data_IF_290855360644
#
_entry.id   IF_290855360644
#
_cell.length_a   1.000
_cell.length_b   1.000
_cell.length_c   1.000
_cell.angle_alpha   90.00
_cell.angle_beta   90.00
_cell.angle_gamma   90.00
#
_symmetry.space_group_name_H-M   'P 1'
#
loop_
_entity.id
_entity.type
_entity.pdbx_description
1 polymer ?
#
# COMPACT_ATOMS: atom_id res chain seq x y z
N UNK A 1 19.14 13.12 3.73
CA UNK A 1 17.43 12.95 4.20
C UNK A 1 17.06 11.83 3.66
N UNK A 2 16.08 10.66 4.50
CA UNK A 2 15.79 9.39 3.86
C UNK A 2 14.86 9.80 2.55
N UNK A 3 15.12 8.84 1.79
CA UNK A 3 13.66 8.35 0.35
C UNK A 3 12.35 8.61 0.83
N UNK A 4 11.94 8.59 1.72
CA UNK A 4 10.92 8.50 2.62
C UNK A 4 10.86 8.01 4.27
N UNK A 5 9.77 7.88 4.78
CA UNK A 5 9.50 7.96 5.92
C UNK A 5 8.89 6.23 6.25
N UNK A 6 9.38 5.27 7.41
CA UNK A 6 8.28 4.43 7.37
C UNK A 6 6.73 4.87 7.69
N UNK A 7 5.74 4.36 6.69
CA UNK A 7 4.39 4.17 7.10
C UNK A 7 3.85 3.19 8.12
N UNK A 8 3.83 2.06 7.87
CA UNK A 8 3.07 1.27 8.42
C UNK A 8 4.03 -0.58 8.03
N UNK A 9 3.93 -1.21 8.78
CA UNK A 9 3.41 -2.99 8.39
C UNK A 9 2.60 -3.27 8.44
N UNK A 10 2.67 -3.95 7.10
CA UNK A 10 1.96 -5.30 6.28
C UNK A 10 1.97 -6.70 7.09
N UNK A 11 1.37 -7.31 7.74
CA UNK A 11 1.10 -8.63 8.18
C UNK A 11 0.41 -9.62 7.34
N UNK A 12 0.30 -10.35 6.81
CA UNK A 12 -0.33 -11.43 6.23
C UNK A 12 -0.98 -12.31 6.92
N UNK A 13 -2.00 -12.42 7.28
CA UNK A 13 -2.96 -13.19 8.02
C UNK A 13 -4.55 -14.27 6.72
N UNK A 14 -4.81 -15.17 7.48
CA UNK A 14 -5.74 -16.01 6.77
C UNK A 14 -7.15 -15.54 7.59
N UNK A 15 -7.09 -15.12 8.34
CA UNK A 15 -8.29 -14.65 9.19
C UNK A 15 -8.11 -13.38 9.81
N UNK A 16 -8.96 -12.43 9.46
CA UNK A 16 -9.09 -10.92 10.33
C UNK A 16 -9.50 -11.33 11.65
N UNK A 17 -10.66 -11.56 12.20
CA UNK A 17 -11.35 -12.31 13.01
C UNK A 17 -9.92 -12.61 14.39
N UNK A 18 -9.41 -13.57 13.65
CA UNK A 18 -8.29 -13.94 14.65
C UNK A 18 -7.14 -13.22 14.89
N UNK A 19 -6.57 -12.56 13.31
CA UNK A 19 -5.72 -11.31 13.58
C UNK A 19 -6.30 -10.17 14.57
N UNK A 20 -6.90 -9.67 14.34
CA UNK A 20 -7.64 -8.41 15.63
C UNK A 20 -7.41 -8.87 16.98
N UNK A 21 -8.06 -9.82 16.96
CA UNK A 21 -7.85 -10.24 18.46
C UNK A 21 -6.66 -10.63 18.81
N UNK A 22 -5.50 -11.38 18.07
CA UNK A 22 -4.03 -11.46 18.45
C UNK A 22 -3.12 -10.06 18.64
N UNK A 23 -3.22 -9.70 17.36
CA UNK A 23 -2.03 -8.38 17.08
C UNK A 23 -2.67 -6.86 17.83
N UNK A 24 -3.81 -7.04 18.41
CA UNK A 24 -3.91 -5.52 19.36
C UNK A 24 -3.49 -6.15 20.66
N UNK A 25 -4.22 -7.21 20.84
CA UNK A 25 -3.52 -7.79 22.12
C UNK A 25 -2.23 -7.63 22.73
N UNK A 26 -1.22 -8.27 21.36
CA UNK A 26 -0.33 -8.09 21.43
C UNK A 26 0.79 -6.65 21.59
N UNK A 27 -0.02 -6.02 20.90
CA UNK A 27 0.97 -4.86 20.34
C UNK A 27 0.35 -3.40 21.37
N UNK A 28 -1.10 -3.71 21.92
CA UNK A 28 -1.74 -2.51 22.10
C UNK A 28 -2.49 -1.82 21.28
N UNK A 29 -2.32 -1.98 20.30
CA UNK A 29 -2.82 -1.33 19.13
C UNK A 29 -4.30 -0.79 18.60
N UNK A 30 -5.42 -0.05 18.49
CA UNK A 30 -7.09 -0.24 18.82
C UNK A 30 -7.18 -0.87 17.15
N UNK A 31 -8.18 -1.63 17.30
CA UNK A 31 -8.95 -1.46 15.42
C UNK A 31 -9.69 -0.84 15.32
N UNK A 32 -9.05 0.23 14.10
CA UNK A 32 -9.56 0.84 13.71
C UNK A 32 -10.62 1.07 12.76
N UNK A 33 -10.62 -0.08 11.66
CA UNK A 33 -11.55 -0.28 10.76
C UNK A 33 -12.76 -1.04 10.82
N UNK A 34 -13.38 -1.69 9.74
CA UNK A 34 -14.50 -2.44 9.77
C UNK A 34 -13.90 -3.91 10.33
N UNK A 35 -14.84 -5.35 10.81
CA UNK A 35 -14.67 -5.95 11.03
C UNK A 35 -14.31 -7.25 10.07
N UNK A 36 -15.07 -6.92 8.97
CA UNK A 36 -14.85 -7.67 7.79
C UNK A 36 -13.24 -6.91 7.08
N UNK A 37 -12.75 -5.78 7.60
CA UNK A 37 -11.92 -5.10 6.83
C UNK A 37 -11.94 -4.60 5.73
N UNK A 38 -11.22 -3.48 4.82
CA UNK A 38 -11.78 -2.64 3.90
C UNK A 38 -11.39 -3.92 2.84
N UNK A 39 -12.46 -3.32 1.58
CA UNK A 39 -12.64 -4.09 0.87
C UNK A 39 -12.67 -6.10 0.93
N UNK A 40 -12.77 -6.14 2.32
CA UNK A 40 -13.12 -7.75 2.57
C UNK A 40 -11.66 -7.96 2.68
N UNK A 41 -10.49 -7.64 2.75
CA UNK A 41 -9.06 -8.23 2.84
C UNK A 41 -8.02 -7.38 3.74
N UNK A 42 -8.13 -6.37 4.07
CA UNK A 42 -7.14 -5.35 4.55
C UNK A 42 -8.05 -4.71 5.71
N UNK A 43 -7.60 -5.53 7.23
CA UNK A 43 -7.61 -5.11 8.50
C UNK A 43 -6.48 -3.94 8.97
N UNK A 44 -7.11 -2.85 9.78
CA UNK A 44 -6.60 -1.52 10.32
C UNK A 44 -6.27 -1.76 12.08
N UNK A 45 -5.31 -1.89 12.18
CA UNK A 45 -4.64 -1.53 13.71
C UNK A 45 -3.72 -0.15 13.60
N UNK A 46 -4.07 1.08 14.80
CA UNK A 46 -3.67 1.54 14.89
C UNK A 46 -4.12 2.98 16.40
N UNK A 47 -4.14 4.34 15.86
CA UNK A 47 -4.50 5.13 16.13
C UNK A 47 -6.13 5.69 16.03
N UNK A 48 -6.88 6.22 16.05
CA UNK A 48 -8.27 6.35 15.71
C UNK A 48 -8.70 7.82 15.60
N UNK A 49 -7.84 8.79 16.42
CA UNK A 49 -7.85 9.83 16.52
C UNK A 49 -6.47 10.24 16.92
N UNK A 50 -6.02 11.36 16.05
CA UNK A 50 -6.13 11.25 14.44
C UNK A 50 -5.68 10.00 13.81
N UNK A 51 -6.65 9.92 12.81
CA UNK A 51 -6.52 8.40 11.85
C UNK A 51 -5.48 8.30 11.50
N UNK A 52 -4.54 7.23 11.89
CA UNK A 52 -3.37 6.37 11.80
C UNK A 52 -3.55 4.63 11.76
N UNK A 53 -2.93 4.36 10.49
CA UNK A 53 -2.73 2.68 10.78
C UNK A 53 -1.37 2.44 10.78
N UNK A 54 -1.44 2.13 11.82
CA UNK A 54 0.41 1.51 12.43
C UNK A 54 0.60 -0.03 11.90
N UNK A 55 -0.49 -1.33 11.74
CA UNK A 55 -0.77 -1.95 10.99
C UNK A 55 -1.98 -2.35 10.05
N UNK A 56 -1.47 -2.74 9.01
CA UNK A 56 -2.06 -3.33 8.47
C UNK A 56 -2.40 -5.41 8.35
N UNK A 57 -3.07 -5.55 8.23
CA UNK A 57 -3.45 -7.01 8.46
C UNK A 57 -3.99 -7.84 7.25
N UNK A 58 -2.96 -8.00 6.15
CA UNK A 58 -3.45 -8.59 4.96
C UNK A 58 -3.86 -9.77 4.98
N UNK A 59 -5.40 -9.97 4.83
CA UNK A 59 -5.87 -11.39 4.54
C UNK A 59 -5.68 -11.88 2.68
N UNK A 60 -4.38 -12.95 3.08
CA UNK A 60 -4.19 -13.33 1.87
C UNK A 60 -5.08 -14.10 1.05
N UNK A 61 -5.84 -15.13 1.42
CA UNK A 61 -6.34 -15.69 0.77
C UNK A 61 -7.56 -15.25 -0.13
N UNK A 62 -8.23 -13.66 0.17
CA UNK A 62 -9.31 -12.94 0.05
C UNK A 62 -8.44 -11.86 -0.81
N UNK A 63 -7.29 -11.17 -0.88
CA UNK A 63 -6.32 -10.40 -1.70
C UNK A 63 -6.39 -10.45 -3.37
N UNK A 64 -6.73 -8.94 -4.03
CA UNK A 64 -6.31 -9.43 -5.41
C UNK A 64 -5.03 -9.45 -5.67
N UNK A 65 -3.89 -9.67 -4.95
CA UNK A 65 -2.51 -9.72 -5.09
C UNK A 65 -2.48 -11.27 -4.82
N UNK A 66 -1.46 -12.09 -5.89
CA UNK A 66 -1.20 -13.33 -4.94
C UNK A 66 0.03 -13.16 -4.29
N UNK A 67 0.37 -13.14 -2.95
CA UNK A 67 1.25 -12.77 -1.67
C UNK A 67 1.46 -14.48 -0.96
N UNK A 68 2.84 -15.00 -0.45
CA UNK A 68 2.64 -15.86 0.28
C UNK A 68 1.61 -16.31 1.43
N UNK A 69 0.97 -17.58 1.43
CA UNK A 69 0.50 -18.00 2.25
C UNK A 69 1.13 -18.23 3.87
N UNK A 70 1.31 -17.27 4.86
CA UNK A 70 2.06 -17.75 6.02
C UNK A 70 2.10 -18.69 7.03
N UNK A 71 2.94 -19.50 7.02
CA UNK A 71 2.90 -20.57 7.68
C UNK A 71 3.58 -20.61 9.04
N UNK A 72 3.90 -22.05 9.43
CA UNK A 72 4.71 -22.16 10.57
C UNK A 72 6.61 -22.32 10.39
N UNK A 73 6.46 -22.46 9.24
CA UNK A 73 7.62 -23.05 8.15
C UNK A 73 8.47 -21.64 7.75
N UNK A 74 7.80 -20.95 7.23
CA UNK A 74 8.23 -19.67 6.86
C UNK A 74 8.81 -17.98 7.79
N UNK A 75 9.55 -17.63 7.31
CA UNK A 75 9.66 -16.70 8.58
C UNK A 75 9.79 -15.58 7.71
N UNK A 76 8.39 -14.66 8.29
CA UNK A 76 7.88 -13.43 8.13
C UNK A 76 7.36 -13.21 6.90
N UNK A 77 6.12 -13.56 7.32
CA UNK A 77 5.02 -13.11 5.63
C UNK A 77 4.74 -11.19 6.09
N UNK A 78 5.44 -10.79 6.21
CA UNK A 78 5.38 -9.27 6.23
C UNK A 78 5.88 -8.28 5.19
N UNK A 79 5.33 -7.50 4.45
CA UNK A 79 6.14 -6.36 4.01
C UNK A 79 6.18 -5.18 5.06
N UNK A 80 6.76 -3.83 4.30
CA UNK A 80 6.76 -2.32 4.72
C UNK A 80 6.36 -1.06 3.87
N UNK A 81 5.52 -0.74 4.29
CA UNK A 81 5.00 1.16 3.48
C UNK A 81 5.99 1.59 4.04
N UNK A 82 6.71 2.51 2.95
CA UNK A 82 7.12 3.67 3.35
C UNK A 82 6.37 4.76 2.08
N UNK A 83 6.59 5.84 3.19
CA UNK A 83 5.72 7.26 2.44
C UNK A 83 7.11 7.99 1.68
N UNK A 84 6.77 8.13 0.50
CA UNK A 84 8.27 8.86 -0.64
C UNK A 84 8.06 10.51 0.09
N UNK A 85 9.26 11.00 0.35
CA UNK A 85 9.16 12.60 0.33
C UNK A 85 8.88 13.28 -0.43
N UNK A 86 9.43 12.88 -1.39
CA UNK A 86 9.80 13.95 -2.91
C UNK A 86 9.09 12.78 -3.84
N UNK A 87 8.09 12.13 -3.98
CA UNK A 87 7.31 11.74 -4.99
C UNK A 87 7.48 9.88 -4.99
N UNK A 88 7.18 9.11 -6.02
CA UNK A 88 7.38 7.99 -6.37
C UNK A 88 8.50 7.78 -7.22
N UNK A 89 8.45 8.77 -8.39
CA UNK A 89 9.23 8.28 -9.06
C UNK A 89 11.05 8.85 -8.75
N UNK A 90 11.14 10.19 -7.73
CA UNK A 90 12.40 10.39 -7.39
C UNK A 90 12.97 9.31 -6.33
N UNK A 91 11.48 8.70 -5.68
CA UNK A 91 12.18 7.39 -4.77
C UNK A 91 12.55 6.54 -5.52
N UNK A 92 11.68 6.27 -6.58
CA UNK A 92 12.71 4.54 -7.56
C UNK A 92 13.65 4.69 -7.90
N UNK A 93 13.61 5.96 -8.28
CA UNK A 93 15.57 6.13 -8.83
C UNK A 93 16.51 6.36 -7.91
N UNK A 94 16.40 6.57 -6.36
CA UNK A 94 17.19 6.36 -5.22
C UNK A 94 17.36 5.10 -4.85
N UNK A 95 16.01 4.54 -4.98
CA UNK A 95 15.96 2.99 -4.30
C UNK A 95 17.08 2.25 -5.46
N UNK A 96 17.26 2.65 -6.84
CA UNK A 96 17.76 1.81 -7.99
C UNK A 96 19.13 2.01 -7.78
N UNK A 97 19.60 3.29 -7.34
CA UNK A 97 20.77 3.49 -7.05
C UNK A 97 21.87 3.20 -5.57
N UNK A 98 20.95 2.57 -4.91
CA UNK A 98 21.17 1.58 -3.79
C UNK A 98 21.12 0.38 -3.77
N UNK A 99 20.59 -0.13 -5.41
CA UNK A 99 21.05 -1.88 -5.58
C UNK A 99 19.96 -1.96 -5.78
N UNK A 100 18.05 -1.55 -5.48
CA UNK A 100 17.29 -2.45 -5.09
C UNK A 100 16.53 -2.09 -6.71
N UNK A 101 15.37 -2.76 -6.65
CA UNK A 101 14.80 -3.08 -8.23
C UNK A 101 13.39 -2.86 -7.90
N UNK A 102 12.82 -2.89 -8.86
CA UNK A 102 11.16 -2.41 -9.05
C UNK A 102 10.83 -3.57 -9.24
N UNK A 103 9.64 -4.43 -8.59
CA UNK A 103 8.94 -5.28 -9.02
C UNK A 103 7.59 -5.31 -9.06
N UNK A 104 7.30 -4.04 -8.94
CA UNK A 104 5.45 -3.74 -9.76
C UNK A 104 6.00 -1.96 -10.04
N UNK A 105 5.80 -1.68 -10.96
CA UNK A 105 6.05 -0.50 -11.78
C UNK A 105 4.40 0.25 -10.93
N UNK A 106 4.47 1.75 -11.01
CA UNK A 106 3.56 2.80 -10.47
C UNK A 106 2.55 2.51 -10.82
N UNK A 107 1.43 2.73 -10.27
CA UNK A 107 0.15 2.80 -10.71
C UNK A 107 -1.02 3.48 -9.23
N UNK A 108 -1.77 4.20 -9.69
CA UNK A 108 -2.72 4.99 -9.11
C UNK A 108 -3.77 3.32 -8.35
N UNK A 109 -4.23 3.31 -7.25
CA UNK A 109 -4.93 2.57 -6.59
C UNK A 109 -6.44 3.11 -5.93
N UNK A 110 -7.36 2.47 -5.90
CA UNK A 110 -7.45 1.79 -6.84
C UNK A 110 -7.50 2.40 -8.44
N UNK A 111 -7.20 1.63 -9.72
CA UNK A 111 -7.40 1.85 -10.76
C UNK A 111 -8.92 2.69 -11.34
N UNK A 112 -8.55 3.95 -12.05
CA UNK A 112 -10.12 4.42 -12.26
C UNK A 112 -10.86 3.10 -12.84
N UNK A 113 -12.44 3.68 -12.50
CA UNK A 113 -13.06 2.33 -13.65
C UNK A 113 -12.63 0.93 -13.44
N UNK A 114 -11.68 0.82 -12.09
CA UNK A 114 -11.82 -1.08 -11.65
C UNK A 114 -12.90 -1.20 -10.98
N UNK A 115 -13.66 -0.24 -10.45
CA UNK A 115 -14.94 -0.16 -9.50
C UNK A 115 -15.79 0.58 -9.23
N UNK A 116 -17.04 0.56 -9.86
CA UNK A 116 -18.00 2.00 -9.93
C UNK A 116 -18.15 2.50 -8.75
N UNK A 117 -18.08 3.88 -9.05
CA UNK A 117 -18.05 4.97 -7.58
C UNK A 117 -16.59 5.07 -6.88
N UNK A 118 -15.60 4.31 -6.94
CA UNK A 118 -14.44 4.41 -6.03
C UNK A 118 -13.09 5.23 -7.15
N UNK A 119 -12.70 6.29 -6.21
CA UNK A 119 -11.76 6.92 -7.22
C UNK A 119 -10.26 6.54 -6.66
N UNK A 120 -9.56 6.63 -7.24
CA UNK A 120 -7.61 6.27 -6.94
C UNK A 120 -7.63 7.02 -5.68
N UNK A 121 -6.84 6.30 -4.47
CA UNK A 121 -7.00 7.21 -3.20
C UNK A 121 -5.02 7.31 -2.96
N UNK A 122 -4.34 6.23 -3.67
CA UNK A 122 -2.81 6.18 -3.54
C UNK A 122 -2.24 5.94 -4.91
N UNK A 123 -1.37 6.67 -5.27
CA UNK A 123 -0.26 5.89 -5.75
C UNK A 123 1.07 5.37 -5.57
N UNK A 124 1.18 3.92 -6.46
CA UNK A 124 1.38 2.82 -5.66
C UNK A 124 2.36 2.42 -6.10
N UNK A 125 3.41 1.57 -6.12
CA UNK A 125 5.05 0.85 -6.45
C UNK A 125 5.09 -0.61 -5.55
N UNK A 126 5.97 -1.49 -6.24
CA UNK A 126 6.48 -2.32 -5.07
C UNK A 126 7.66 -2.57 -5.99
N UNK A 127 8.89 -2.24 -4.79
CA UNK A 127 10.42 -2.11 -4.44
C UNK A 127 10.68 -3.62 -3.78
N UNK A 128 11.91 -4.25 -4.62
CA UNK A 128 12.91 -5.07 -3.92
C UNK A 128 14.20 -3.91 -3.52
N UNK A 129 14.73 -4.46 -2.37
CA UNK A 129 16.41 -4.63 -1.78
C UNK A 129 16.80 -5.07 -2.42
N UNK A 130 18.09 -5.06 -2.18
CA UNK A 130 19.10 -6.17 -2.32
C UNK A 130 19.26 -7.51 -2.37
N UNK A 131 18.53 -7.86 -1.21
CA UNK A 131 18.17 -9.32 -0.86
C UNK A 131 17.04 -10.16 -1.38
N UNK A 132 15.91 -9.17 -2.24
CA UNK A 132 14.75 -9.76 -2.69
C UNK A 132 13.31 -9.41 -1.79
N UNK A 133 14.06 -8.50 -0.60
CA UNK A 133 12.82 -8.32 0.25
C UNK A 133 11.94 -7.50 -0.69
N UNK A 134 10.46 -7.19 -0.57
CA UNK A 134 9.68 -6.46 -0.74
C UNK A 134 9.09 -5.29 -0.02
N UNK A 135 9.05 -4.01 -0.36
CA UNK A 135 8.23 -3.26 0.40
C UNK A 135 7.97 -2.17 -0.88
N UNK A 136 6.61 -1.55 -0.18
CA UNK A 136 6.16 -0.72 -0.75
C UNK A 136 6.03 0.69 -1.20
N UNK A 137 6.02 1.74 -2.03
CA UNK A 137 5.91 2.81 -1.84
C UNK A 137 5.05 3.32 -1.74
N UNK A 138 4.28 4.64 -1.53
CA UNK A 138 2.95 4.80 -1.16
C UNK A 138 2.84 6.08 -0.70
N UNK A 139 2.21 6.65 -1.62
CA UNK A 139 1.59 7.98 -1.34
C UNK A 139 0.27 8.39 -1.95
N UNK A 140 -0.32 9.23 -0.61
CA UNK A 140 -1.31 9.46 -0.47
C UNK A 140 -2.38 10.56 -1.79
N UNK A 141 -2.76 11.00 -2.28
CA UNK A 141 -3.71 10.85 -3.36
C UNK A 141 -4.51 12.34 -2.68
N UNK A 142 -4.91 13.47 -2.85
CA UNK A 142 -5.63 14.68 -2.54
C UNK A 142 -6.84 14.75 -3.50
N UNK A 143 -7.96 14.48 -3.02
CA UNK A 143 -8.96 14.52 -3.92
C UNK A 143 -9.07 15.28 -5.22
N UNK A 144 -8.49 16.14 -5.05
CA UNK A 144 -8.29 16.79 -6.57
C UNK A 144 -7.61 16.19 -7.30
N UNK A 145 -6.55 15.39 -6.77
CA UNK A 145 -5.60 14.48 -8.03
C UNK A 145 -6.39 13.28 -8.25
N UNK A 146 -7.14 12.75 -7.57
CA UNK A 146 -7.63 11.58 -7.63
C UNK A 146 -8.84 12.22 -8.95
N UNK A 147 -9.56 12.89 -8.17
CA UNK A 147 -10.40 13.33 -9.58
C UNK A 147 -10.04 13.76 -10.48
N UNK A 148 -8.82 14.60 -10.59
CA UNK A 148 -8.50 14.70 -12.12
C UNK A 148 -7.98 13.33 -12.75
N UNK A 149 -7.52 12.28 -12.19
CA UNK A 149 -7.16 11.12 -12.78
C UNK A 149 -8.37 10.17 -13.59
N UNK A 150 -9.73 10.48 -12.55
CA UNK A 150 -11.01 10.09 -13.10
C UNK A 150 -11.97 10.96 -14.27
N UNK A 151 -11.23 12.57 -14.60
CA UNK A 151 -11.95 12.83 -15.86
C UNK A 151 -11.07 12.47 -16.89
N UNK A 152 -9.81 12.12 -16.80
CA UNK A 152 -8.81 12.13 -17.72
C UNK A 152 -9.40 10.79 -18.68
N UNK A 153 -8.83 11.98 -20.19
CA UNK A 153 -9.41 10.44 -21.22
C UNK A 153 -7.64 9.53 -21.08
N UNK A 154 -7.83 9.09 -20.11
CA UNK A 154 -6.43 8.06 -19.97
C UNK A 154 -6.88 6.24 -20.56
N UNK A 155 -6.12 5.93 -20.53
CA UNK A 155 -5.79 4.23 -21.05
C UNK A 155 -4.81 3.40 -19.90
N UNK A 156 -3.86 4.36 -19.96
CA UNK A 156 -2.72 3.77 -19.43
C UNK A 156 -1.93 3.92 -17.75
N UNK A 157 -1.68 3.22 -16.61
CA UNK A 157 -1.37 3.88 -15.58
C UNK A 157 -0.48 5.16 -15.39
N UNK A 158 0.44 5.45 -16.57
CA UNK A 158 1.33 6.60 -17.03
C UNK A 158 0.45 7.66 -17.28
N UNK A 159 -0.81 8.35 -18.08
CA UNK A 159 -1.71 9.00 -18.47
C UNK A 159 -2.71 9.16 -17.14
N UNK A 160 -3.12 8.18 -16.51
CA UNK A 160 -3.45 8.59 -15.35
C UNK A 160 -2.82 8.96 -14.22
N UNK A 161 -1.37 8.73 -14.10
CA UNK A 161 -0.20 9.37 -13.11
C UNK A 161 -0.17 10.95 -13.31
N UNK A 162 0.03 11.05 -15.10
CA UNK A 162 0.56 12.30 -15.57
C UNK A 162 -0.60 13.31 -14.88
N UNK A 163 -2.03 12.97 -14.86
CA UNK A 163 -3.60 13.48 -14.92
C UNK A 163 -3.66 13.95 -13.36
N UNK A 164 -3.33 12.98 -12.42
CA UNK A 164 -3.04 13.16 -11.06
C UNK A 164 -1.94 13.62 -10.68
N UNK A 165 -1.22 14.54 -11.67
CA UNK A 165 0.22 15.20 -11.55
C UNK A 165 1.65 14.38 -10.34
N UNK A 166 1.47 12.93 -10.61
CA UNK A 166 2.30 11.92 -9.78
C UNK A 166 3.51 11.77 -10.96
N UNK A 167 3.40 12.02 -11.87
CA UNK A 167 4.35 11.79 -12.68
C UNK A 167 4.18 12.92 -14.30
N UNK A 168 5.37 12.77 -14.86
CA UNK A 168 6.08 13.68 -15.87
C UNK A 168 5.25 13.30 -17.64
N UNK A 169 4.37 14.03 -17.86
CA UNK A 169 3.98 13.21 -19.35
C UNK A 169 5.01 12.69 -20.04
#
# INVERSE_FOLDING_TARGET
>A
MGIGTLRCVVINVTDLAVAYEFWSAVTGLEVIGSADGWHGWLGYLGTKDPWKHEIILQRVDNAPVEVAIPSHHETNAVHIDITPTNGIDRAIEGILSLGGSVKKPPSLYPRPGAREGHRPFIDWAVMQDPFGNEFCLVHELTEQQSYAAMNANATTDHEWRVAAGQTRP
#
